data_IF_700725933714
#
_entry.id   IF_700725933714
#
_cell.length_a   1.000
_cell.length_b   1.000
_cell.length_c   1.000
_cell.angle_alpha   90.00
_cell.angle_beta   90.00
_cell.angle_gamma   90.00
#
_symmetry.space_group_name_H-M   'P 1'
#
loop_
_entity.id
_entity.type
_entity.pdbx_description
1 polymer ?
#
# COMPACT_ATOMS: atom_id res chain seq x y z
N UNK A 1 -29.43 20.30 -13.49
CA UNK A 1 -28.34 19.63 -13.83
C UNK A 1 -27.11 20.69 -15.10
N UNK A 2 -27.22 21.65 -14.28
CA UNK A 2 -26.42 22.64 -15.47
C UNK A 2 -25.18 22.96 -15.25
N UNK A 3 -24.05 22.39 -16.26
CA UNK A 3 -22.91 23.07 -16.19
C UNK A 3 -22.63 24.45 -15.92
N UNK A 4 -21.55 25.01 -15.39
CA UNK A 4 -21.73 26.18 -15.11
C UNK A 4 -21.40 27.02 -16.62
N UNK A 5 -22.45 28.34 -16.92
CA UNK A 5 -21.74 28.99 -18.20
C UNK A 5 -20.56 29.50 -18.38
N UNK A 6 -19.66 29.29 -19.14
CA UNK A 6 -18.27 29.79 -19.20
C UNK A 6 -17.06 28.88 -19.25
N UNK A 7 -17.51 27.70 -18.86
CA UNK A 7 -16.30 26.89 -19.23
C UNK A 7 -15.92 26.61 -20.27
N UNK A 8 -14.78 26.10 -20.61
CA UNK A 8 -14.12 25.32 -21.67
C UNK A 8 -14.67 24.01 -21.97
N UNK A 9 -15.18 24.30 -23.15
CA UNK A 9 -15.53 22.69 -23.60
C UNK A 9 -15.39 21.71 -23.82
N UNK A 10 -14.32 21.63 -23.64
CA UNK A 10 -13.87 20.60 -23.26
C UNK A 10 -13.12 19.92 -21.75
N UNK A 11 -13.25 20.90 -20.81
CA UNK A 11 -13.69 21.15 -18.99
C UNK A 11 -15.08 20.87 -18.67
N UNK A 12 -15.86 21.12 -19.47
CA UNK A 12 -17.12 21.15 -18.93
C UNK A 12 -18.02 19.45 -19.53
N UNK A 13 -17.29 18.91 -20.66
CA UNK A 13 -17.20 17.32 -21.14
C UNK A 13 -16.89 16.43 -20.43
N UNK A 14 -15.61 16.51 -19.44
CA UNK A 14 -14.73 15.59 -18.54
C UNK A 14 -15.68 15.66 -17.11
N UNK A 15 -16.21 17.24 -16.69
CA UNK A 15 -16.42 17.47 -15.60
C UNK A 15 -18.35 16.47 -15.54
N UNK A 16 -18.91 16.74 -16.92
CA UNK A 16 -20.19 16.05 -17.21
C UNK A 16 -20.35 14.54 -16.82
N UNK A 17 -18.87 14.23 -17.35
CA UNK A 17 -18.70 12.43 -17.52
C UNK A 17 -18.57 12.12 -16.33
N UNK A 18 -17.31 12.47 -15.59
CA UNK A 18 -17.16 12.50 -13.92
C UNK A 18 -18.76 12.58 -12.98
N UNK A 19 -19.36 13.96 -13.62
CA UNK A 19 -21.08 13.91 -12.23
C UNK A 19 -22.13 12.82 -12.48
N UNK A 20 -21.80 12.46 -14.01
CA UNK A 20 -22.90 11.68 -14.64
C UNK A 20 -22.71 9.93 -14.37
N UNK A 21 -21.64 9.74 -14.08
CA UNK A 21 -20.86 8.54 -13.89
C UNK A 21 -22.20 7.29 -13.57
N UNK A 22 -22.55 6.51 -14.13
CA UNK A 22 -23.33 5.57 -14.47
C UNK A 22 -24.01 4.72 -13.06
N UNK A 23 -23.35 5.10 -11.86
CA UNK A 23 -24.18 5.39 -10.97
C UNK A 23 -23.99 3.74 -10.27
N UNK A 24 -24.29 3.00 -9.40
CA UNK A 24 -23.65 1.48 -9.01
C UNK A 24 -23.59 0.49 -10.39
N UNK A 25 -24.27 0.67 -11.42
CA UNK A 25 -23.90 -0.34 -12.55
C UNK A 25 -22.50 0.15 -13.04
N UNK A 26 -22.50 1.23 -13.22
CA UNK A 26 -20.72 1.27 -13.86
C UNK A 26 -19.74 0.89 -12.78
N UNK A 27 -20.23 1.16 -11.72
CA UNK A 27 -18.85 0.48 -10.60
C UNK A 27 -18.90 -1.20 -10.57
N UNK A 28 -20.47 -2.04 -11.08
CA UNK A 28 -19.92 -3.19 -10.82
C UNK A 28 -19.10 -4.22 -10.64
N UNK A 29 -18.13 -3.51 -12.08
CA UNK A 29 -16.90 -4.38 -12.58
C UNK A 29 -15.59 -4.22 -11.50
N UNK A 30 -15.67 -2.87 -10.88
CA UNK A 30 -14.89 -3.00 -10.16
C UNK A 30 -15.16 -3.60 -8.88
N UNK A 31 -16.50 -3.75 -7.99
CA UNK A 31 -17.00 -4.81 -7.10
C UNK A 31 -16.47 -5.97 -7.32
N UNK A 32 -17.07 -6.87 -8.37
CA UNK A 32 -16.75 -7.99 -8.80
C UNK A 32 -15.31 -8.09 -9.11
N UNK A 33 -14.55 -7.41 -9.06
CA UNK A 33 -12.72 -6.99 -8.91
C UNK A 33 -12.36 -7.59 -7.78
N UNK A 34 -12.77 -6.58 -6.85
CA UNK A 34 -12.40 -6.21 -5.37
C UNK A 34 -12.99 -7.48 -4.58
N UNK A 35 -14.52 -8.20 -4.92
CA UNK A 35 -14.71 -9.19 -4.08
C UNK A 35 -14.28 -10.82 -4.63
N UNK A 36 -12.84 -10.97 -5.62
CA UNK A 36 -12.16 -11.63 -6.42
C UNK A 36 -11.08 -11.35 -5.90
N UNK A 37 -10.36 -10.43 -5.64
CA UNK A 37 -9.18 -10.54 -5.00
C UNK A 37 -9.32 -10.43 -3.62
N UNK A 38 -10.23 -10.29 -2.76
CA UNK A 38 -10.29 -10.84 -1.07
C UNK A 38 -10.24 -12.06 -1.05
N UNK A 39 -11.67 -12.53 -1.96
CA UNK A 39 -11.34 -14.26 -2.02
C UNK A 39 -10.14 -14.80 -2.30
N UNK A 40 -9.45 -14.36 -3.46
CA UNK A 40 -8.32 -15.03 -3.20
C UNK A 40 -6.83 -14.59 -2.81
N UNK A 41 -7.17 -13.14 -1.89
CA UNK A 41 -6.01 -12.89 -0.69
C UNK A 41 -6.56 -13.89 0.49
N UNK A 42 -8.00 -14.24 1.23
CA UNK A 42 -7.91 -14.56 2.05
C UNK A 42 -7.22 -16.60 1.74
N UNK A 43 -7.47 -16.90 0.52
CA UNK A 43 -7.01 -18.40 0.53
C UNK A 43 -5.60 -18.29 0.68
N UNK A 44 -4.92 -17.31 0.19
CA UNK A 44 -3.41 -16.81 0.19
C UNK A 44 -2.96 -16.86 1.88
N UNK A 45 -3.80 -16.29 2.58
CA UNK A 45 -3.57 -15.57 3.59
C UNK A 45 -4.01 -17.45 4.26
N UNK A 46 -4.80 -17.91 4.44
CA UNK A 46 -5.17 -19.18 4.82
C UNK A 46 -3.94 -20.43 4.75
N UNK A 47 -3.36 -20.34 3.65
CA UNK A 47 -2.33 -21.81 3.01
C UNK A 47 -1.03 -20.83 3.94
N UNK A 48 -0.77 -19.97 4.72
CA UNK A 48 0.01 -19.64 5.28
C UNK A 48 1.24 -19.22 4.47
N UNK A 49 1.39 -19.19 3.40
CA UNK A 49 2.00 -18.99 2.57
C UNK A 49 3.04 -17.70 2.68
N UNK A 50 2.20 -16.72 2.94
CA UNK A 50 2.64 -15.04 3.36
C UNK A 50 3.29 -15.10 4.95
N UNK A 51 2.93 -16.03 5.66
CA UNK A 51 3.94 -16.43 7.00
C UNK A 51 5.22 -16.92 6.65
N UNK A 52 5.46 -17.82 5.43
CA UNK A 52 7.16 -18.18 5.65
C UNK A 52 6.97 -17.57 4.57
N UNK A 53 7.11 -16.38 4.05
CA UNK A 53 7.49 -15.92 3.26
C UNK A 53 8.02 -14.60 3.82
N UNK A 54 7.78 -13.55 4.89
CA UNK A 54 8.30 -12.85 5.81
C UNK A 54 8.79 -13.25 6.59
N UNK A 55 8.95 -14.64 7.08
CA UNK A 55 9.94 -15.47 8.24
C UNK A 55 11.01 -15.53 7.33
N UNK A 56 10.98 -15.79 5.95
CA UNK A 56 12.41 -15.57 5.06
C UNK A 56 12.80 -14.41 5.13
N UNK A 57 12.12 -13.51 4.69
CA UNK A 57 12.40 -12.50 4.50
C UNK A 57 12.62 -11.54 6.14
N UNK A 58 12.71 -11.66 7.16
CA UNK A 58 13.10 -11.62 8.08
C UNK A 58 14.57 -12.07 8.46
N UNK A 59 14.83 -13.14 8.27
CA UNK A 59 16.36 -13.65 8.26
C UNK A 59 16.91 -12.93 7.27
N UNK A 60 16.70 -12.06 5.95
CA UNK A 60 17.18 -11.69 5.14
C UNK A 60 17.64 -9.98 6.06
N UNK A 61 16.79 -10.22 7.02
CA UNK A 61 16.79 -8.13 7.64
C UNK A 61 18.42 -8.38 8.23
N UNK A 62 19.15 -9.67 8.89
CA UNK A 62 20.79 -9.29 9.38
C UNK A 62 20.36 -9.01 10.54
N UNK A 63 19.75 -8.47 11.51
CA UNK A 63 19.58 -8.24 12.75
C UNK A 63 19.48 -6.81 13.16
N UNK A 64 20.33 -6.16 11.91
CA UNK A 64 19.75 -4.62 11.88
C UNK A 64 18.94 -3.48 12.44
N UNK A 65 18.47 -2.90 12.55
CA UNK A 65 17.22 -1.87 12.44
C UNK A 65 16.89 -1.06 11.22
N UNK A 66 17.93 -0.70 10.21
CA UNK A 66 17.71 -0.66 9.15
C UNK A 66 16.99 -1.67 7.85
N UNK A 67 18.19 -2.93 8.36
CA UNK A 67 17.55 -4.19 7.48
C UNK A 67 15.89 -4.06 7.76
N UNK A 68 15.54 -4.65 9.01
CA UNK A 68 14.36 -4.61 9.52
C UNK A 68 13.08 -3.86 8.79
N UNK A 69 13.77 -2.25 8.71
CA UNK A 69 12.81 -1.49 7.55
C UNK A 69 12.53 -1.80 6.34
N UNK A 70 14.21 -2.32 5.63
CA UNK A 70 13.83 -2.67 4.35
C UNK A 70 13.24 -3.66 3.96
N UNK A 71 13.34 -4.58 4.80
CA UNK A 71 12.49 -6.13 4.71
C UNK A 71 11.06 -6.04 4.96
N UNK A 72 10.69 -4.89 5.96
CA UNK A 72 9.10 -4.49 5.93
C UNK A 72 8.37 -4.28 4.89
N UNK A 73 9.33 -2.96 4.52
CA UNK A 73 8.58 -2.14 2.95
C UNK A 73 8.50 -2.65 1.78
N UNK A 74 10.01 -3.80 1.54
CA UNK A 74 9.45 -5.22 0.68
C UNK A 74 8.81 -5.78 0.88
N UNK A 75 8.40 -6.54 1.86
CA UNK A 75 6.94 -7.22 2.28
C UNK A 75 5.54 -6.87 1.84
N UNK A 76 5.52 -5.44 2.22
CA UNK A 76 4.41 -4.66 1.59
C UNK A 76 4.46 -4.63 0.54
N UNK A 77 5.62 -4.49 -0.68
CA UNK A 77 5.21 -4.39 -2.03
C UNK A 77 5.21 -5.62 -2.53
N UNK A 78 5.93 -6.38 -1.81
CA UNK A 78 5.43 -8.23 -2.30
C UNK A 78 3.94 -8.54 -1.81
N UNK A 79 3.69 -8.07 -1.09
CA UNK A 79 2.04 -8.44 -0.72
C UNK A 79 1.36 -7.78 -1.45
N UNK A 80 1.75 -6.37 -1.73
CA UNK A 80 0.06 -5.84 -2.63
C UNK A 80 0.72 -6.71 -4.22
N UNK A 81 1.81 -6.61 -4.91
CA UNK A 81 2.37 -7.89 -5.80
C UNK A 81 0.79 -8.73 -6.08
N UNK A 82 0.98 -9.83 -4.90
CA UNK A 82 0.43 -10.89 -4.93
C UNK A 82 -0.83 -11.18 -4.26
N UNK A 83 -1.19 -10.36 -3.31
CA UNK A 83 -2.38 -10.18 -2.79
C UNK A 83 -3.38 -9.61 -3.53
N UNK A 84 -2.90 -8.56 -4.42
CA UNK A 84 -3.80 -7.59 -4.80
C UNK A 84 -4.87 -6.41 -4.27
N UNK A 85 -4.58 -6.63 -2.94
CA UNK A 85 -5.30 -5.66 -1.98
C UNK A 85 -4.32 -4.78 -1.31
N UNK A 86 -4.35 -4.01 -1.13
CA UNK A 86 -3.91 -2.99 -0.24
C UNK A 86 -3.72 -3.02 1.17
N UNK A 87 -5.13 -3.66 1.62
CA UNK A 87 -5.29 -3.93 3.19
C UNK A 87 -4.86 -4.82 3.66
N UNK A 88 -4.54 -6.23 3.15
CA UNK A 88 -3.59 -7.44 3.39
C UNK A 88 -1.71 -6.57 2.98
N UNK A 89 -2.03 -5.75 2.31
CA UNK A 89 -0.11 -5.31 2.40
C UNK A 89 -0.01 -4.40 3.41
N UNK A 90 -0.98 -4.10 4.25
CA UNK A 90 -0.57 -3.63 5.75
C UNK A 90 -0.52 -4.03 6.80
N UNK A 91 -1.94 -4.71 7.34
CA UNK A 91 -2.17 -5.78 8.09
C UNK A 91 -1.47 -6.85 8.53
N UNK A 92 -0.90 -7.73 7.42
CA UNK A 92 -0.01 -8.57 7.27
C UNK A 92 1.59 -8.45 7.71
N UNK A 93 1.94 -7.93 7.15
CA UNK A 93 3.70 -7.43 7.61
C UNK A 93 3.44 -6.26 8.93
N UNK A 94 2.13 -5.64 9.21
CA UNK A 94 2.25 -5.25 10.30
C UNK A 94 2.34 -6.22 11.57
N UNK A 95 1.11 -6.82 11.52
CA UNK A 95 1.47 -8.47 12.39
C UNK A 95 2.66 -9.12 12.27
N UNK A 96 3.37 -9.19 11.45
CA UNK A 96 4.42 -9.76 11.85
C UNK A 96 5.58 -9.48 11.85
N UNK A 97 6.11 -8.05 11.47
CA UNK A 97 6.98 -7.64 12.24
C UNK A 97 6.79 -7.07 13.23
N UNK A 98 5.55 -6.47 14.06
CA UNK A 98 5.25 -5.85 15.18
C UNK A 98 6.02 -6.20 16.35
N UNK A 99 6.88 -7.99 16.62
CA UNK A 99 7.39 -8.12 17.75
C UNK A 99 8.85 -7.61 17.59
N UNK A 100 9.31 -8.06 16.10
CA UNK A 100 10.39 -7.61 15.57
C UNK A 100 11.04 -6.39 15.94
N UNK A 101 10.24 -5.23 15.72
CA UNK A 101 10.48 -3.58 16.04
C UNK A 101 9.99 -3.55 17.59
N UNK A 102 9.59 -4.55 18.38
CA UNK A 102 9.62 -4.48 20.04
C UNK A 102 10.65 -4.81 20.48
N UNK A 103 11.15 -5.89 19.89
CA UNK A 103 13.09 -6.47 20.65
C UNK A 103 13.63 -5.46 20.24
N UNK A 104 13.45 -4.74 19.56
CA UNK A 104 14.67 -3.51 18.57
C UNK A 104 14.46 -2.50 19.63
N UNK A 105 13.72 -2.70 20.48
CA UNK A 105 13.26 -1.05 20.93
C UNK A 105 12.40 0.04 20.41
N UNK A 106 12.13 -0.05 19.28
CA UNK A 106 11.54 0.64 18.06
C UNK A 106 10.02 1.13 18.42
N UNK A 107 10.10 2.33 18.54
CA UNK A 107 9.00 2.64 18.80
C UNK A 107 7.39 2.67 17.64
N UNK A 108 6.12 2.03 17.91
CA UNK A 108 5.46 1.34 17.29
C UNK A 108 4.91 2.00 15.69
N UNK A 109 5.26 3.40 16.24
CA UNK A 109 5.02 4.80 14.99
C UNK A 109 6.07 4.41 13.77
N UNK A 110 7.21 3.42 13.95
CA UNK A 110 8.30 3.40 12.90
C UNK A 110 7.64 2.20 11.83
N UNK A 111 7.10 1.18 12.62
CA UNK A 111 6.42 0.50 11.61
C UNK A 111 5.24 0.46 10.74
N UNK A 112 4.63 1.70 11.32
CA UNK A 112 3.22 2.17 11.59
C UNK A 112 3.43 2.94 9.94
N UNK A 113 4.81 3.34 9.86
CA UNK A 113 5.43 4.69 9.16
C UNK A 113 5.70 3.91 7.75
N UNK A 114 6.52 2.65 7.69
CA UNK A 114 6.74 1.95 7.04
C UNK A 114 5.92 1.08 5.99
N UNK A 115 4.65 0.85 6.63
CA UNK A 115 3.52 -0.06 6.24
C UNK A 115 2.66 1.27 5.66
N UNK A 116 2.56 2.25 5.32
CA UNK A 116 2.06 3.57 4.75
C UNK A 116 3.06 4.11 3.93
N UNK A 117 4.10 4.03 4.20
CA UNK A 117 5.35 4.46 3.05
C UNK A 117 5.42 3.37 2.18
N UNK A 118 5.08 1.94 2.25
CA UNK A 118 5.30 1.45 1.49
C UNK A 118 4.19 0.23 0.68
N UNK A 119 3.21 -0.01 1.62
CA UNK A 119 1.96 -0.67 1.64
C UNK A 119 0.76 0.18 1.09
N UNK A 120 0.78 1.21 1.43
CA UNK A 120 -0.11 2.27 0.66
C UNK A 120 0.44 3.01 -0.53
N UNK A 121 0.94 3.54 -0.38
CA UNK A 121 1.76 4.54 -1.70
C UNK A 121 1.94 3.50 -3.18
N UNK A 122 2.47 1.65 -2.64
CA UNK A 122 3.14 1.43 -3.99
C UNK A 122 1.74 0.56 -4.46
N UNK A 123 0.66 0.51 -3.58
CA UNK A 123 -0.67 -0.47 -4.04
C UNK A 123 -1.34 -0.06 -5.49
N UNK A 124 -1.21 1.16 -6.21
CA UNK A 124 -1.17 1.83 -7.25
C UNK A 124 -0.13 1.23 -8.54
N UNK A 125 0.83 0.66 -8.50
CA UNK A 125 2.06 0.42 -9.29
C UNK A 125 1.32 -0.86 -9.70
N UNK A 126 0.67 -1.84 -9.22
CA UNK A 126 -0.03 -3.04 -9.80
C UNK A 126 -1.51 -2.95 -10.05
N UNK A 127 -1.58 -2.93 -11.78
CA UNK A 127 -2.92 -2.64 -12.47
C UNK A 127 -4.15 -3.44 -11.93
N UNK A 128 -3.93 -5.12 -10.90
CA UNK A 128 -4.25 -5.85 -11.18
C UNK A 128 -4.94 -5.37 -9.31
N UNK A 129 -4.36 -5.03 -8.81
CA UNK A 129 -4.64 -4.37 -7.22
C UNK A 129 -6.26 -3.19 -7.17
N UNK A 130 -6.29 -3.72 -6.18
CA UNK A 130 -8.38 -3.00 -6.05
C UNK A 130 -7.40 -1.58 -6.30
N UNK A 131 -6.61 -0.89 -5.87
CA UNK A 131 -6.40 0.60 -5.64
C UNK A 131 -6.39 0.84 -7.22
N UNK A 132 -4.75 0.24 -7.93
CA UNK A 132 -4.76 0.25 -9.42
C UNK A 132 -5.92 0.08 -10.45
N UNK A 133 -6.92 -0.92 -9.97
CA UNK A 133 -7.90 -0.66 -10.66
C UNK A 133 -8.98 0.20 -10.60
N UNK A 134 -9.28 0.48 -8.92
CA UNK A 134 -10.15 1.75 -8.60
C UNK A 134 -9.37 2.91 -9.40
N UNK A 135 -8.41 3.41 -9.15
CA UNK A 135 -7.84 5.01 -9.60
C UNK A 135 -8.05 4.62 -11.29
N UNK A 136 -7.82 3.56 -12.18
CA UNK A 136 -8.34 3.93 -13.56
C UNK A 136 -9.67 3.72 -14.18
N UNK A 137 -10.29 3.00 -13.14
CA UNK A 137 -12.04 2.72 -13.32
C UNK A 137 -12.49 4.59 -13.34
N UNK A 138 -11.97 5.25 -11.97
CA UNK A 138 -12.73 6.27 -11.93
C UNK A 138 -11.89 7.39 -12.33
N UNK A 139 -10.41 7.65 -12.71
CA UNK A 139 -10.55 8.58 -13.86
C UNK A 139 -9.79 8.43 -15.05
N UNK A 140 -10.61 7.27 -15.60
CA UNK A 140 -10.74 6.81 -17.05
C UNK A 140 -9.17 6.87 -17.88
N UNK A 141 -7.98 6.77 -16.71
CA UNK A 141 -6.50 6.36 -17.49
C UNK A 141 -6.63 5.14 -17.30
N UNK A 142 -5.72 4.58 -17.73
CA UNK A 142 -4.77 3.36 -18.82
C UNK A 142 -3.90 3.44 -17.39
N UNK A 143 -2.86 1.94 -17.78
CA UNK A 143 -1.90 1.55 -16.86
C UNK A 143 -0.42 2.78 -17.28
N UNK A 144 -0.52 3.39 -18.86
CA UNK A 144 0.30 5.02 -18.13
C UNK A 144 0.98 6.04 -17.36
N UNK A 145 -0.09 5.94 -16.27
CA UNK A 145 -0.09 6.88 -15.57
C UNK A 145 1.09 6.30 -14.47
N UNK A 146 1.48 5.07 -14.87
CA UNK A 146 2.51 4.58 -13.42
C UNK A 146 3.47 5.57 -13.85
N UNK A 147 4.72 5.88 -14.81
CA UNK A 147 5.39 6.33 -14.55
C UNK A 147 5.52 7.66 -14.03
N UNK A 148 4.39 8.12 -14.29
CA UNK A 148 4.65 9.49 -13.52
C UNK A 148 3.95 9.51 -12.33
N UNK A 149 3.74 8.72 -12.10
CA UNK A 149 3.60 8.56 -10.39
C UNK A 149 5.13 8.83 -9.07
N UNK A 150 5.30 9.46 -9.38
CA UNK A 150 6.60 9.79 -9.16
C UNK A 150 6.79 9.91 -7.55
N UNK A 151 5.60 10.31 -6.40
CA UNK A 151 5.56 10.16 -5.30
C UNK A 151 6.04 8.80 -4.88
N UNK A 152 5.17 7.88 -5.35
CA UNK A 152 4.63 6.56 -5.40
C UNK A 152 6.01 5.71 -5.01
N UNK A 153 7.27 6.16 -6.16
CA UNK A 153 8.26 5.39 -6.36
C UNK A 153 9.24 6.31 -4.98
N UNK A 154 9.25 7.85 -5.35
CA UNK A 154 10.15 8.19 -4.42
C UNK A 154 10.20 8.02 -2.59
N UNK A 155 9.20 8.37 -2.21
CA UNK A 155 8.90 7.68 -1.38
C UNK A 155 8.98 6.85 -0.49
N UNK A 156 8.78 5.46 -0.67
CA UNK A 156 9.41 4.44 -0.68
C UNK A 156 10.91 4.52 -0.16
N UNK A 157 12.00 4.62 -1.44
CA UNK A 157 13.06 4.87 -1.36
C UNK A 157 13.68 6.04 0.02
N UNK A 158 12.88 6.92 -0.22
CA UNK A 158 13.49 7.65 0.75
C UNK A 158 13.53 7.26 2.94
N UNK A 159 12.06 6.60 2.55
CA UNK A 159 11.72 5.77 4.02
C UNK A 159 12.86 4.67 4.19
N UNK A 160 13.24 3.82 3.34
CA UNK A 160 14.20 3.27 3.33
C UNK A 160 15.56 3.95 3.78
N UNK A 161 15.85 4.72 2.58
CA UNK A 161 16.95 5.28 3.37
C UNK A 161 17.21 5.96 4.30
N UNK A 162 15.93 6.42 5.08
CA UNK A 162 15.93 7.18 6.92
C UNK A 162 16.41 6.15 7.59
N UNK A 163 15.13 5.08 7.31
CA UNK A 163 15.17 3.84 8.00
C UNK A 163 17.19 3.09 7.98
N UNK A 164 17.71 3.40 6.92
CA UNK A 164 19.47 2.65 7.12
C UNK A 164 19.95 3.69 7.92
N UNK A 165 20.21 5.01 7.79
CA UNK A 165 21.21 6.05 8.17
C UNK A 165 20.44 6.35 10.11
N UNK A 166 19.10 5.78 9.90
CA UNK A 166 18.39 6.16 11.34
C UNK A 166 18.09 7.33 11.66
N UNK A 167 17.96 8.46 10.88
CA UNK A 167 17.53 9.67 11.32
C UNK A 167 16.04 9.99 11.57
N UNK A 168 14.76 9.44 11.32
CA UNK A 168 13.60 9.43 11.87
C UNK A 168 13.22 8.18 12.76
N UNK A 169 14.57 6.97 13.05
CA UNK A 169 13.96 5.98 14.10
C UNK A 169 13.90 6.67 15.55
N UNK A 170 12.35 6.50 16.00
CA UNK A 170 12.21 6.66 17.61
C UNK A 170 12.31 5.65 17.79
N UNK A 171 13.03 5.20 19.33
CA UNK A 171 13.28 4.56 20.09
C UNK A 171 11.98 4.45 21.27
N UNK A 172 11.74 3.46 21.51
CA UNK A 172 10.42 3.47 22.60
C UNK A 172 10.87 4.28 24.08
N UNK A 173 10.00 4.54 24.35
CA UNK A 173 10.25 4.76 26.44
C UNK A 173 10.18 3.62 26.75
N UNK A 174 10.90 4.05 28.01
CA UNK A 174 10.82 2.52 28.93
C UNK A 174 10.05 2.06 29.75
N UNK A 175 8.61 3.28 29.65
CA UNK A 175 6.96 3.24 30.23
C UNK A 175 6.16 2.43 29.20
N UNK A 176 6.89 2.52 27.48
CA UNK A 176 6.17 2.28 26.71
C UNK A 176 6.83 0.07 26.56
N UNK A 177 7.56 0.09 26.97
CA UNK A 177 8.17 -1.28 26.70
C UNK A 177 7.71 -2.14 27.91
N UNK A 178 7.23 -1.64 29.05
CA UNK A 178 6.95 -2.14 30.09
C UNK A 178 5.38 -2.56 30.36
N UNK A 179 4.58 -1.95 29.26
CA UNK A 179 3.41 -2.27 29.08
C UNK A 179 3.13 -3.43 27.85
#
# INVERSE_FOLDING_TARGET
>A
NGTPKGMDPLIAEKLTSLLTGGGLQSMMWTISLIMLAMCFGGIVDCTGIMGRLANSMLKLARGTRGGLVIVTELSCVLVNAICCDQYLSIILPGRMYKEAFEDRRLAPKNLSRCLEDAGTLTSNFFPWNTCGATMRSFLHVNSAYIPFAVLDYVNPIVSMFYGVVGITMVEMTEEEYQK
#
